data_IF_964383881447
#
_entry.id   IF_964383881447
#
_cell.length_a   1.000
_cell.length_b   1.000
_cell.length_c   1.000
_cell.angle_alpha   90.00
_cell.angle_beta   90.00
_cell.angle_gamma   90.00
#
_symmetry.space_group_name_H-M   'P 1'
#
loop_
_entity.id
_entity.type
_entity.pdbx_description
1 polymer ?
#
# COMPACT_ATOMS: atom_id res chain seq x y z
N UNK A 1 -17.25 -10.56 -16.10
CA UNK A 1 -16.11 -11.63 -14.83
C UNK A 1 -15.85 -10.24 -13.80
N UNK A 2 -15.30 -10.42 -12.37
CA UNK A 2 -15.39 -9.19 -12.05
C UNK A 2 -13.42 -9.16 -12.29
N UNK A 3 -12.81 -8.12 -12.51
CA UNK A 3 -11.55 -7.82 -12.84
C UNK A 3 -11.35 -7.50 -11.75
N UNK A 4 -10.16 -8.48 -10.95
CA UNK A 4 -9.74 -7.62 -9.57
C UNK A 4 -8.78 -6.67 -10.03
N UNK A 5 -8.79 -5.60 -10.23
CA UNK A 5 -7.90 -4.43 -9.93
C UNK A 5 -6.90 -4.46 -9.01
N UNK A 6 -5.53 -4.58 -9.51
CA UNK A 6 -4.67 -4.95 -8.92
C UNK A 6 -3.97 -3.38 -8.73
N UNK A 7 -4.19 -2.58 -7.85
CA UNK A 7 -3.19 -1.25 -7.26
C UNK A 7 -1.92 -1.67 -7.45
N UNK A 8 -0.85 -1.30 -7.96
CA UNK A 8 0.63 -1.17 -8.08
C UNK A 8 0.71 0.26 -6.55
N UNK A 9 1.69 -0.20 -6.17
CA UNK A 9 2.75 1.54 -5.51
C UNK A 9 2.49 2.49 -6.69
N UNK A 10 3.31 2.38 -7.88
CA UNK A 10 3.16 3.26 -8.57
C UNK A 10 2.14 3.76 -8.97
N UNK A 11 0.80 3.16 -9.28
CA UNK A 11 -0.32 3.74 -9.60
C UNK A 11 -0.94 4.88 -8.05
N UNK A 12 -0.66 3.76 -6.98
CA UNK A 12 -1.14 4.37 -5.40
C UNK A 12 -0.46 5.76 -5.37
N UNK A 13 0.82 6.11 -5.72
CA UNK A 13 1.62 7.49 -5.36
C UNK A 13 1.39 7.85 -6.47
N UNK A 14 0.89 7.91 -7.71
CA UNK A 14 0.22 8.85 -9.18
C UNK A 14 -0.81 9.02 -8.73
N UNK A 15 -2.16 8.50 -8.06
CA UNK A 15 -3.28 8.80 -7.94
C UNK A 15 -3.06 10.25 -6.54
N UNK A 16 -2.40 9.84 -5.67
CA UNK A 16 -2.44 10.42 -4.38
C UNK A 16 -1.21 11.98 -4.82
N UNK A 17 -0.97 11.77 -6.16
CA UNK A 17 0.34 13.01 -6.53
C UNK A 17 1.55 12.89 -5.83
N UNK A 18 2.02 12.11 -5.07
CA UNK A 18 3.09 11.19 -3.46
C UNK A 18 4.15 11.20 -4.57
N UNK A 19 5.51 11.53 -3.71
CA UNK A 19 6.75 11.19 -4.64
C UNK A 19 7.25 9.97 -4.39
N UNK A 20 7.42 9.15 -5.19
CA UNK A 20 7.26 7.91 -5.21
C UNK A 20 8.45 7.59 -3.99
N UNK A 21 9.53 8.33 -3.75
CA UNK A 21 10.06 8.04 -2.92
C UNK A 21 9.35 7.52 -1.06
N UNK A 22 8.64 8.81 -1.26
CA UNK A 22 8.13 9.34 0.23
C UNK A 22 6.87 8.12 0.81
N UNK A 23 6.24 8.27 -0.31
CA UNK A 23 4.92 7.08 -0.35
C UNK A 23 5.84 5.64 -0.14
N UNK A 24 6.82 5.52 -0.77
CA UNK A 24 7.50 4.15 -0.21
C UNK A 24 7.86 4.14 1.25
N UNK A 25 8.65 4.95 1.66
CA UNK A 25 8.92 5.64 3.47
C UNK A 25 7.64 4.69 3.93
N UNK A 26 6.80 5.56 4.05
CA UNK A 26 5.27 6.01 4.73
C UNK A 26 5.03 4.78 4.79
N UNK A 27 4.97 3.85 3.71
CA UNK A 27 4.51 2.08 3.17
C UNK A 27 5.04 1.13 4.15
N UNK A 28 6.76 1.87 4.12
CA UNK A 28 7.63 1.06 5.30
C UNK A 28 7.41 0.72 6.89
N UNK A 29 7.16 2.56 6.71
CA UNK A 29 6.59 2.50 8.15
C UNK A 29 5.27 2.04 8.83
N UNK A 30 4.26 2.18 7.81
CA UNK A 30 3.27 1.11 8.15
C UNK A 30 3.02 -0.09 7.94
N UNK A 31 3.76 -1.18 7.59
CA UNK A 31 4.32 -1.81 7.46
C UNK A 31 5.49 -2.58 8.83
N UNK A 32 5.62 -1.55 9.17
CA UNK A 32 6.35 -1.72 10.60
C UNK A 32 5.93 -1.28 11.59
N UNK A 33 4.61 -0.80 11.63
CA UNK A 33 3.36 -0.48 12.54
C UNK A 33 2.33 -1.39 12.12
N UNK A 34 2.58 -2.75 12.46
CA UNK A 34 1.80 -3.75 12.41
C UNK A 34 0.37 -3.75 13.85
N UNK A 35 0.91 -3.08 14.22
CA UNK A 35 -0.32 -2.32 15.48
C UNK A 35 -1.18 -1.99 14.45
N UNK A 36 -1.17 -1.26 13.50
CA UNK A 36 -2.19 0.07 12.89
C UNK A 36 -2.11 -0.50 11.66
N UNK A 37 -1.45 -1.24 11.23
CA UNK A 37 -1.86 -1.63 9.55
C UNK A 37 -1.43 -3.67 9.72
N UNK A 38 -2.43 -4.16 10.13
CA UNK A 38 -2.01 -5.66 10.25
C UNK A 38 -2.11 -6.36 9.24
N UNK A 39 -2.99 -5.58 7.85
CA UNK A 39 -2.71 -6.77 6.78
C UNK A 39 -2.09 -5.98 5.88
N UNK A 40 -1.65 -4.97 5.64
CA UNK A 40 -0.05 -4.14 5.03
C UNK A 40 1.18 -4.89 5.66
N UNK A 41 1.24 -5.37 7.05
CA UNK A 41 2.76 -6.02 7.98
C UNK A 41 2.50 -7.10 7.26
N UNK A 42 1.49 -8.45 7.08
CA UNK A 42 1.31 -9.08 6.47
C UNK A 42 1.69 -9.52 5.13
N UNK A 43 1.15 -8.85 4.66
CA UNK A 43 1.18 -8.86 3.04
C UNK A 43 2.40 -8.52 2.64
N UNK A 44 3.11 -7.76 3.12
CA UNK A 44 4.88 -7.48 2.82
C UNK A 44 6.05 -8.27 2.79
N UNK A 45 5.66 -8.80 2.18
CA UNK A 45 7.12 -9.58 1.70
C UNK A 45 8.42 -8.62 1.67
N UNK A 46 9.73 -8.99 1.83
CA UNK A 46 10.94 -8.43 1.94
C UNK A 46 11.38 -9.23 0.08
N UNK A 47 11.45 -7.49 -0.70
CA UNK A 47 11.86 -8.23 -1.88
C UNK A 47 10.61 -8.45 -3.05
N UNK A 48 9.09 -8.42 -2.80
CA UNK A 48 7.85 -8.43 -3.48
C UNK A 48 7.69 -6.84 -3.76
N UNK A 49 7.20 -6.80 -5.13
CA UNK A 49 6.10 -5.52 -5.84
C UNK A 49 4.83 -5.36 -4.92
N UNK A 50 5.18 -3.80 -4.42
CA UNK A 50 4.14 -3.46 -3.50
C UNK A 50 2.82 -3.52 -4.40
N UNK A 51 1.74 -4.06 -4.02
CA UNK A 51 0.40 -4.41 -4.79
C UNK A 51 -0.56 -4.60 -4.04
N UNK A 52 -1.76 -4.62 -4.09
CA UNK A 52 -2.66 -4.33 -3.76
C UNK A 52 -4.32 -4.67 -4.66
N UNK A 53 -4.99 -5.47 -3.80
CA UNK A 53 -6.25 -5.72 -4.95
C UNK A 53 -7.13 -4.45 -4.58
N UNK A 54 -7.63 -4.22 -5.32
CA UNK A 54 -8.83 -2.82 -5.02
C UNK A 54 -9.82 -3.49 -4.39
N UNK A 55 -10.12 -2.72 -3.36
CA UNK A 55 -11.10 -3.05 -2.42
C UNK A 55 -10.79 -3.63 -1.36
N UNK A 56 -9.76 -4.23 -1.24
CA UNK A 56 -9.15 -4.91 0.05
C UNK A 56 -8.69 -4.23 1.14
N UNK A 57 -8.54 -4.42 2.31
CA UNK A 57 -8.29 -4.35 3.47
C UNK A 57 -6.25 -3.24 3.23
N UNK A 58 -5.43 -4.19 2.73
CA UNK A 58 -4.56 -3.93 2.10
C UNK A 58 -4.04 -2.53 1.52
N UNK A 59 -5.12 -2.47 0.74
CA UNK A 59 -5.35 -1.35 -0.14
C UNK A 59 -5.99 0.20 0.55
N UNK A 60 -6.81 -0.29 1.52
CA UNK A 60 -7.04 0.86 2.36
C UNK A 60 -6.23 1.44 3.30
N UNK A 61 -5.64 0.47 4.26
CA UNK A 61 -4.38 0.56 4.79
C UNK A 61 -3.08 1.06 4.57
N UNK A 62 -3.04 0.86 3.05
CA UNK A 62 -2.13 1.49 2.33
C UNK A 62 -2.65 3.13 2.23
N UNK A 63 -3.60 3.02 1.60
CA UNK A 63 -4.11 4.65 1.47
C UNK A 63 -3.64 5.52 2.29
N UNK A 64 -4.53 4.93 3.41
CA UNK A 64 -4.01 5.72 4.99
C UNK A 64 -2.83 5.92 5.26
N UNK A 65 -2.02 5.19 5.33
CA UNK A 65 -0.96 5.20 5.59
C UNK A 65 0.07 6.38 4.43
N UNK A 66 -0.09 6.44 3.50
CA UNK A 66 0.55 7.32 2.65
C UNK A 66 -0.19 8.87 2.31
N UNK A 67 -1.84 8.95 2.54
CA UNK A 67 -2.74 9.76 2.78
C UNK A 67 -2.35 11.15 3.71
N UNK A 68 -1.39 11.04 4.99
CA UNK A 68 -1.11 11.77 5.97
C UNK A 68 -0.68 13.17 5.46
#
# INVERSE_FOLDING_TARGET
MATTEIITLKQLCAELKLDPRECRERLRAAVRDAKKFPELAKTHKSRTPWQWVKGSAGEKEARTAVAK
#
